data_IF_856587579184
#
_entry.id   IF_856587579184
#
_cell.length_a   1.000
_cell.length_b   1.000
_cell.length_c   1.000
_cell.angle_alpha   90.00
_cell.angle_beta   90.00
_cell.angle_gamma   90.00
#
_symmetry.space_group_name_H-M   'P 1'
#
loop_
_entity.id
_entity.type
_entity.pdbx_description
1 polymer ?
#
# COMPACT_ATOMS: atom_id res chain seq x y z
N UNK A 1 66.19 25.71 6.51
CA UNK A 1 65.21 24.99 6.26
C UNK A 1 63.52 25.01 6.84
N UNK A 2 62.55 25.20 6.35
CA UNK A 2 61.32 25.60 6.79
C UNK A 2 60.63 24.06 7.42
N UNK A 3 60.44 24.64 8.62
CA UNK A 3 59.21 23.83 8.85
C UNK A 3 58.19 23.35 8.30
N UNK A 4 57.70 22.07 7.33
CA UNK A 4 56.48 21.71 7.47
C UNK A 4 56.08 20.62 7.72
N UNK A 5 55.22 21.25 9.73
CA UNK A 5 54.87 20.29 10.28
C UNK A 5 53.49 20.83 11.14
N UNK A 6 52.67 21.70 10.13
CA UNK A 6 51.57 22.44 10.59
C UNK A 6 49.92 21.77 9.95
N UNK A 7 49.99 21.05 8.99
CA UNK A 7 49.01 20.25 8.52
C UNK A 7 48.19 19.02 8.54
N UNK A 8 48.92 19.00 9.93
CA UNK A 8 48.36 17.23 10.73
C UNK A 8 46.87 17.30 11.56
N UNK A 9 47.06 18.35 12.29
CA UNK A 9 46.02 18.97 13.03
C UNK A 9 44.57 19.53 12.80
N UNK A 10 44.07 19.43 11.70
CA UNK A 10 42.56 19.91 11.21
C UNK A 10 41.39 18.92 10.24
N UNK A 11 41.58 17.47 10.77
CA UNK A 11 40.87 16.65 9.78
C UNK A 11 40.16 16.01 11.32
N UNK A 12 40.02 16.33 12.14
CA UNK A 12 39.24 15.42 13.49
C UNK A 12 38.23 16.18 14.54
N UNK A 13 37.19 16.86 13.57
CA UNK A 13 35.85 17.43 14.27
C UNK A 13 35.09 17.20 13.61
N UNK A 14 33.72 16.93 13.77
CA UNK A 14 32.17 17.01 13.11
C UNK A 14 31.93 16.02 12.45
N UNK A 15 32.44 14.25 12.58
CA UNK A 15 30.83 13.59 12.68
C UNK A 15 30.17 13.69 13.91
N UNK A 16 29.48 14.03 14.10
CA UNK A 16 28.47 13.91 16.00
C UNK A 16 27.76 13.10 15.39
N UNK A 17 28.50 11.64 15.22
CA UNK A 17 27.30 10.30 15.69
C UNK A 17 26.36 10.72 16.44
N UNK A 18 25.20 11.41 15.73
CA UNK A 18 23.82 11.03 16.48
C UNK A 18 23.95 9.80 17.07
N UNK A 19 23.58 9.52 18.09
CA UNK A 19 23.35 7.48 18.84
C UNK A 19 21.74 8.21 18.40
N UNK A 20 21.74 6.64 17.73
CA UNK A 20 20.37 6.65 17.40
C UNK A 20 19.36 7.12 18.66
N UNK A 21 18.69 7.42 18.54
CA UNK A 21 17.56 7.45 20.24
C UNK A 21 16.83 6.65 20.00
N UNK A 22 17.60 5.96 21.20
CA UNK A 22 17.08 4.57 21.84
C UNK A 22 15.26 4.90 22.09
N UNK A 23 14.41 4.32 21.28
CA UNK A 23 12.84 4.46 21.37
C UNK A 23 13.03 3.49 22.43
N UNK A 24 12.80 4.15 23.05
CA UNK A 24 12.41 3.61 24.90
C UNK A 24 11.12 2.66 24.23
N UNK A 25 11.10 1.50 23.93
CA UNK A 25 10.18 0.11 24.10
C UNK A 25 9.86 0.28 25.03
N UNK A 26 8.04 0.57 24.99
CA UNK A 26 7.26 0.72 26.00
C UNK A 26 6.88 -0.95 26.17
N UNK A 27 7.43 -2.15 26.46
CA UNK A 27 7.28 -2.88 26.89
C UNK A 27 6.54 -3.21 27.98
N UNK A 28 4.99 -3.07 27.30
CA UNK A 28 3.73 -3.34 27.68
C UNK A 28 3.42 -5.11 27.68
N UNK A 29 3.46 -5.40 28.83
CA UNK A 29 2.74 -7.05 28.88
C UNK A 29 1.21 -6.68 28.21
N UNK A 30 1.32 -8.53 27.59
CA UNK A 30 0.01 -8.56 26.50
C UNK A 30 -1.04 -8.94 27.58
N UNK A 31 -1.89 -8.42 27.80
CA UNK A 31 -3.19 -8.90 28.65
C UNK A 31 -3.52 -10.21 28.00
N UNK A 32 -4.57 -10.57 28.84
CA UNK A 32 -4.85 -11.95 28.42
C UNK A 32 -5.91 -11.89 27.32
N UNK A 33 -7.29 -10.83 27.55
CA UNK A 33 -8.65 -10.89 26.56
C UNK A 33 -8.03 -9.09 25.90
N UNK A 34 -8.10 -9.53 24.34
CA UNK A 34 -8.10 -8.25 23.96
C UNK A 34 -8.96 -8.06 22.98
N UNK A 35 -9.91 -7.02 22.73
CA UNK A 35 -10.81 -6.26 22.18
C UNK A 35 -9.94 -6.43 20.62
N UNK A 36 -11.02 -6.98 19.81
CA UNK A 36 -10.84 -6.36 18.03
C UNK A 36 -11.65 -6.54 16.85
N UNK A 37 -11.00 -6.18 16.37
CA UNK A 37 -12.34 -6.22 14.88
C UNK A 37 -11.31 -6.87 13.79
N UNK A 38 -12.50 -7.73 13.11
CA UNK A 38 -12.16 -8.55 12.16
C UNK A 38 -12.91 -8.02 10.65
N UNK A 39 -12.02 -7.69 9.61
CA UNK A 39 -12.48 -7.15 8.24
C UNK A 39 -12.03 -8.09 7.32
N UNK A 40 -12.88 -8.59 6.26
CA UNK A 40 -12.95 -9.42 4.86
C UNK A 40 -12.56 -8.55 3.79
N UNK A 41 -11.03 -8.77 3.17
CA UNK A 41 -10.71 -8.30 2.08
C UNK A 41 -11.10 -8.92 0.70
N UNK A 42 -11.38 -8.60 0.08
CA UNK A 42 -11.58 -9.10 -1.43
C UNK A 42 -10.60 -8.65 -2.37
N UNK A 43 -9.53 -9.19 -2.97
CA UNK A 43 -8.41 -8.39 -3.45
C UNK A 43 -8.48 -9.23 -4.99
N UNK A 44 -8.06 -8.45 -6.12
CA UNK A 44 -7.82 -8.72 -7.11
C UNK A 44 -6.20 -9.57 -7.39
N UNK A 45 -5.46 -9.04 -6.20
CA UNK A 45 -3.97 -10.07 -6.21
C UNK A 45 -4.06 -11.09 -5.66
N UNK A 46 -5.27 -11.79 -5.28
CA UNK A 46 -5.07 -13.24 -4.59
C UNK A 46 -7.00 -13.64 -4.99
N UNK A 47 -6.70 -14.85 -5.02
CA UNK A 47 -7.87 -15.68 -5.78
C UNK A 47 -8.74 -15.88 -4.43
N UNK A 48 -8.27 -15.89 -2.69
CA UNK A 48 -9.22 -16.42 -1.87
C UNK A 48 -8.93 -14.97 -0.90
N UNK A 49 -10.15 -14.54 0.04
CA UNK A 49 -10.50 -13.25 1.15
C UNK A 49 -9.56 -13.71 2.27
N UNK A 50 -9.24 -12.50 2.43
CA UNK A 50 -8.00 -11.93 3.51
C UNK A 50 -8.77 -11.58 4.47
N UNK A 51 -8.45 -12.38 5.49
CA UNK A 51 -9.44 -11.86 6.78
C UNK A 51 -7.83 -11.28 8.25
N UNK A 52 -8.77 -10.12 8.02
CA UNK A 52 -7.92 -9.18 8.97
C UNK A 52 -8.09 -8.80 10.17
N UNK A 53 -7.70 -9.32 11.49
CA UNK A 53 -8.28 -9.17 12.57
C UNK A 53 -7.13 -8.25 13.04
N UNK A 54 -7.64 -7.16 13.64
CA UNK A 54 -6.71 -5.96 14.41
C UNK A 54 -7.63 -5.61 16.32
N UNK A 55 -6.57 -6.40 16.84
CA UNK A 55 -6.83 -5.68 18.25
C UNK A 55 -6.35 -4.62 18.69
N UNK A 56 -6.99 -3.76 19.83
CA UNK A 56 -6.47 -3.07 20.59
C UNK A 56 -6.69 -2.89 22.20
N UNK A 57 -5.65 -2.34 22.55
CA UNK A 57 -6.27 -1.52 24.22
C UNK A 57 -6.46 -0.02 24.69
N UNK A 58 -7.23 -0.28 25.65
CA UNK A 58 -8.11 0.84 26.36
C UNK A 58 -6.72 1.58 27.49
N UNK A 59 -5.96 2.04 27.33
CA UNK A 59 -5.44 2.87 28.76
C UNK A 59 -6.54 4.06 29.89
N UNK A 60 -5.57 3.75 30.89
CA UNK A 60 -6.88 4.20 31.97
C UNK A 60 -7.66 5.86 31.86
N UNK A 61 -6.82 6.20 30.47
CA UNK A 61 -7.48 7.56 30.55
C UNK A 61 -8.36 7.27 29.13
N UNK A 62 -9.26 6.23 28.96
CA UNK A 62 -9.91 5.78 27.78
C UNK A 62 -9.00 5.60 26.33
N UNK A 63 -7.81 6.44 26.07
CA UNK A 63 -7.17 6.60 25.05
C UNK A 63 -7.11 4.72 24.28
N UNK A 64 -7.67 4.27 22.90
CA UNK A 64 -7.07 2.96 22.68
C UNK A 64 -6.21 3.42 21.22
N UNK A 65 -5.41 2.30 21.57
CA UNK A 65 -3.92 2.17 20.92
C UNK A 65 -4.05 0.87 20.07
N UNK A 66 -3.54 0.74 19.38
CA UNK A 66 -3.44 -0.47 18.16
C UNK A 66 -2.71 -1.60 19.11
N UNK A 67 -2.79 -2.97 19.03
CA UNK A 67 -1.82 -3.87 19.62
C UNK A 67 -1.60 -5.04 19.04
N UNK A 68 -1.95 -5.81 18.11
CA UNK A 68 -1.77 -6.79 17.30
C UNK A 68 -2.87 -6.79 15.93
N UNK A 69 -1.86 -7.28 15.03
CA UNK A 69 -2.31 -8.11 13.68
C UNK A 69 -2.53 -9.25 13.26
N UNK A 70 -3.42 -9.79 12.63
CA UNK A 70 -3.25 -11.26 12.41
C UNK A 70 -3.74 -10.96 11.12
N UNK A 71 -3.63 -11.51 9.88
CA UNK A 71 -3.55 -11.58 8.44
C UNK A 71 -3.77 -13.54 8.10
N UNK A 72 -4.84 -13.94 7.78
CA UNK A 72 -5.03 -15.10 7.37
C UNK A 72 -5.72 -15.27 6.07
N UNK A 73 -5.76 -15.96 5.33
CA UNK A 73 -6.26 -16.66 4.18
C UNK A 73 -6.54 -17.94 4.07
N UNK A 74 -7.89 -18.61 3.02
CA UNK A 74 -7.50 -19.97 2.97
C UNK A 74 -6.87 -20.41 2.18
N UNK A 75 -6.08 -19.18 0.91
CA UNK A 75 -4.47 -19.21 0.29
C UNK A 75 -3.49 -19.32 1.07
N UNK A 76 -2.53 -20.50 0.54
CA UNK A 76 -1.24 -20.33 1.22
C UNK A 76 -0.46 -19.71 0.60
N UNK A 77 -0.53 -19.58 -0.87
CA UNK A 77 0.75 -19.18 -1.48
C UNK A 77 1.41 -18.33 -0.94
N UNK A 78 0.47 -16.97 -0.02
CA UNK A 78 1.16 -15.94 0.36
C UNK A 78 1.15 -15.78 1.87
N UNK A 79 1.51 -17.42 2.21
CA UNK A 79 0.84 -17.33 4.12
C UNK A 79 2.33 -17.07 4.58
N UNK A 80 3.66 -17.31 3.90
CA UNK A 80 4.99 -16.50 4.48
C UNK A 80 4.83 -14.88 4.44
N UNK A 81 4.19 -14.39 3.74
CA UNK A 81 4.27 -12.76 3.24
C UNK A 81 3.18 -12.28 5.01
N UNK A 82 2.04 -12.94 4.48
CA UNK A 82 1.49 -12.81 5.78
C UNK A 82 1.60 -13.06 6.97
N UNK A 83 2.39 -14.01 7.09
CA UNK A 83 3.22 -14.19 8.73
C UNK A 83 4.34 -12.65 8.70
N UNK A 84 4.85 -12.35 7.71
CA UNK A 84 6.11 -11.28 8.05
C UNK A 84 5.64 -10.08 8.19
N UNK A 85 3.92 -10.00 7.76
CA UNK A 85 3.55 -8.72 8.04
C UNK A 85 3.07 -8.52 9.15
N UNK A 86 2.33 -9.89 9.28
CA UNK A 86 1.37 -9.84 11.25
C UNK A 86 2.66 -9.32 12.08
N UNK A 87 3.73 -10.22 12.08
CA UNK A 87 4.81 -9.68 13.23
C UNK A 87 5.40 -8.02 13.12
N UNK A 88 5.33 -7.91 11.91
CA UNK A 88 6.64 -6.64 11.85
C UNK A 88 5.33 -5.29 12.33
N UNK A 89 4.08 -5.49 11.72
CA UNK A 89 3.44 -4.43 12.04
C UNK A 89 3.09 -4.66 13.42
N UNK A 90 2.11 -5.91 14.18
CA UNK A 90 2.40 -6.18 15.18
C UNK A 90 3.29 -5.28 16.34
N UNK A 91 4.73 -5.85 15.98
CA UNK A 91 5.73 -5.46 16.23
C UNK A 91 6.22 -3.56 16.57
N UNK A 92 5.60 -3.00 15.24
CA UNK A 92 5.32 -1.41 15.51
C UNK A 92 4.09 -1.35 16.04
N UNK A 93 2.96 -1.57 16.35
CA UNK A 93 1.80 -1.40 17.19
C UNK A 93 2.30 -1.25 18.66
N UNK A 94 2.95 -2.14 19.21
CA UNK A 94 3.40 -2.46 20.87
C UNK A 94 4.76 -1.46 21.21
N UNK A 95 5.71 -0.63 19.88
CA UNK A 95 6.63 0.05 20.01
C UNK A 95 6.08 1.82 19.94
N UNK A 96 5.55 1.70 18.62
CA UNK A 96 5.52 3.15 18.35
C UNK A 96 4.03 3.80 18.73
N UNK A 97 4.58 5.24 18.87
CA UNK A 97 3.74 6.10 19.67
C UNK A 97 2.70 6.65 18.27
N UNK A 98 3.03 6.63 17.17
CA UNK A 98 2.46 7.22 16.18
C UNK A 98 2.63 5.69 15.13
N UNK A 99 1.83 5.14 14.94
CA UNK A 99 1.93 4.16 14.44
C UNK A 99 0.78 4.27 12.74
N UNK A 100 0.40 5.41 12.46
CA UNK A 100 -0.36 6.07 10.97
C UNK A 100 0.37 5.82 10.54
N UNK A 101 2.42 6.11 10.37
CA UNK A 101 3.36 6.15 9.22
C UNK A 101 2.99 4.63 8.75
N UNK A 102 2.55 3.67 9.13
CA UNK A 102 2.76 2.16 8.28
C UNK A 102 1.59 2.84 7.10
N UNK A 103 0.49 3.58 7.16
CA UNK A 103 -0.23 3.38 5.96
C UNK A 103 0.29 4.28 4.77
N UNK A 104 1.53 4.80 5.14
CA UNK A 104 2.06 5.66 4.22
C UNK A 104 2.99 4.75 3.13
N UNK A 105 3.64 4.28 4.45
CA UNK A 105 4.63 2.80 3.90
C UNK A 105 4.34 1.76 3.18
N UNK A 106 2.74 1.31 3.55
CA UNK A 106 2.48 0.18 2.99
C UNK A 106 0.95 0.58 1.65
N UNK A 107 1.11 2.02 1.39
CA UNK A 107 0.44 2.99 0.06
C UNK A 107 1.24 2.84 -0.75
N UNK A 108 3.07 2.93 -0.15
CA UNK A 108 4.24 3.07 -1.30
C UNK A 108 4.63 1.80 -1.95
N UNK A 109 4.04 0.82 -1.33
CA UNK A 109 4.74 -0.39 -2.61
C UNK A 109 3.70 -0.64 -3.58
N UNK A 110 4.22 -0.72 -4.89
CA UNK A 110 3.46 -1.31 -6.04
C UNK A 110 3.82 -2.86 -6.30
N UNK A 111 2.72 -3.52 -6.86
CA UNK A 111 2.86 -4.46 -7.79
C UNK A 111 3.17 -4.83 -8.46
N UNK A 112 4.23 -5.76 -8.76
CA UNK A 112 5.07 -5.59 -10.21
C UNK A 112 4.38 -6.19 -11.23
N UNK A 113 2.94 -6.82 -11.18
CA UNK A 113 2.19 -7.09 -12.13
C UNK A 113 1.83 -5.52 -12.43
N UNK A 114 1.67 -4.22 -11.68
CA UNK A 114 0.73 -3.42 -11.52
C UNK A 114 -0.59 -3.59 -10.66
N UNK A 115 -1.46 -2.55 -10.52
CA UNK A 115 -2.82 -2.19 -10.06
C UNK A 115 -3.89 -2.79 -10.89
N UNK A 116 -5.15 -2.35 -10.08
CA UNK A 116 -6.06 -2.57 -10.91
C UNK A 116 -7.40 -1.16 -10.44
N UNK A 117 -8.09 -1.13 -11.15
CA UNK A 117 -9.11 -0.11 -10.87
C UNK A 117 -10.06 -0.71 -10.20
N UNK A 118 -10.49 -0.10 -8.45
CA UNK A 118 -11.92 -0.42 -7.63
C UNK A 118 -12.54 0.57 -7.50
N UNK A 119 -13.56 0.68 -7.66
CA UNK A 119 -14.87 1.90 -7.47
C UNK A 119 -14.19 3.03 -7.86
N UNK A 120 -13.90 2.98 -8.93
CA UNK A 120 -13.04 4.04 -9.80
C UNK A 120 -11.66 4.65 -9.14
N UNK A 121 -11.18 4.43 -8.42
CA UNK A 121 -9.98 4.47 -7.46
C UNK A 121 -8.80 3.44 -8.16
N UNK A 122 -7.61 4.01 -8.48
CA UNK A 122 -6.39 2.94 -8.50
C UNK A 122 -5.78 2.60 -7.06
N UNK A 123 -5.78 1.04 -7.49
CA UNK A 123 -5.07 0.38 -6.23
C UNK A 123 -3.72 -0.34 -6.45
N UNK A 124 -2.49 0.21 -6.41
CA UNK A 124 -1.79 -0.40 -6.72
C UNK A 124 -1.03 -1.57 -6.34
N UNK A 125 -1.31 -2.01 -5.58
CA UNK A 125 -1.04 -3.48 -4.76
C UNK A 125 -1.74 -4.19 -3.57
N UNK A 126 -1.56 -5.11 -2.99
CA UNK A 126 -2.57 -6.05 -2.52
C UNK A 126 -2.50 -4.99 -0.79
N UNK A 127 -1.17 -4.55 -0.53
CA UNK A 127 -0.69 -3.85 0.64
C UNK A 127 -1.23 -2.60 0.62
N UNK A 128 -1.46 -1.77 -0.38
CA UNK A 128 -1.80 -0.71 -0.46
C UNK A 128 -4.20 -0.85 -0.03
N UNK A 129 -4.29 -1.97 -0.31
CA UNK A 129 -5.82 -2.47 0.51
C UNK A 129 -5.48 -2.80 1.37
N UNK A 130 -4.31 -3.66 2.12
CA UNK A 130 -4.14 -3.71 3.87
C UNK A 130 -3.91 -2.28 4.45
N UNK A 131 -3.47 -1.64 3.49
CA UNK A 131 -3.49 -0.02 3.96
C UNK A 131 -5.05 0.56 4.57
N UNK A 132 -5.52 0.22 3.36
CA UNK A 132 -6.90 0.73 3.42
C UNK A 132 -7.83 0.14 4.99
N UNK A 133 -7.67 -1.02 4.97
CA UNK A 133 -8.22 -1.33 6.27
C UNK A 133 -7.72 -1.18 7.03
N UNK A 134 -6.63 -0.49 7.53
CA UNK A 134 -5.94 -0.34 8.54
C UNK A 134 -6.33 1.49 8.54
N UNK A 135 -6.25 2.03 8.08
CA UNK A 135 -6.96 2.95 8.13
C UNK A 135 -8.21 2.89 8.24
N UNK A 136 -9.34 2.06 7.96
CA UNK A 136 -10.41 2.24 8.39
C UNK A 136 -10.25 1.41 10.17
N UNK A 137 -9.57 1.14 10.73
CA UNK A 137 -9.22 0.18 11.64
C UNK A 137 -9.11 1.45 12.75
N UNK A 138 -7.91 2.28 12.32
CA UNK A 138 -8.01 3.38 13.34
C UNK A 138 -8.72 4.63 13.30
N UNK A 139 -9.50 4.38 12.31
CA UNK A 139 -10.99 5.53 12.50
C UNK A 139 -11.93 4.66 13.06
N UNK A 140 -12.00 3.75 13.07
CA UNK A 140 -12.73 2.75 14.20
C UNK A 140 -12.20 2.81 15.76
N UNK A 141 -11.43 2.80 16.09
CA UNK A 141 -10.72 2.74 17.57
C UNK A 141 -10.44 4.47 17.76
N UNK A 142 -11.14 5.40 16.48
CA UNK A 142 -10.73 7.02 17.53
C UNK A 142 -9.27 7.44 17.19
N UNK A 143 -8.64 6.91 16.57
CA UNK A 143 -6.83 7.30 16.11
C UNK A 143 -7.12 8.54 15.06
N UNK A 144 -7.40 7.93 13.99
CA UNK A 144 -7.94 9.04 13.00
C UNK A 144 -9.59 9.36 13.03
N UNK A 145 -9.54 10.89 13.24
CA UNK A 145 -10.24 11.16 12.57
C UNK A 145 -11.16 11.26 11.67
N UNK A 146 -12.81 10.64 11.55
CA UNK A 146 -13.65 10.57 10.75
C UNK A 146 -13.43 11.69 9.63
N UNK A 147 -12.77 11.96 8.82
CA UNK A 147 -13.17 12.98 7.90
C UNK A 147 -14.75 12.82 7.48
N UNK A 148 -15.28 13.96 7.41
CA UNK A 148 -16.55 14.50 6.89
C UNK A 148 -16.05 14.25 5.63
N UNK A 149 -16.71 13.19 4.62
CA UNK A 149 -16.91 14.08 3.58
C UNK A 149 -18.05 14.87 3.03
N UNK A 150 -17.19 16.06 2.82
CA UNK A 150 -17.18 16.93 2.50
C UNK A 150 -17.18 16.49 0.76
N UNK A 151 -18.16 16.31 0.51
CA UNK A 151 -18.21 16.03 -1.11
C UNK A 151 -17.35 17.24 -2.11
N UNK A 152 -16.17 17.01 -2.26
CA UNK A 152 -15.27 18.05 -3.22
C UNK A 152 -16.07 17.42 -4.46
N UNK A 153 -16.25 18.62 -4.90
CA UNK A 153 -17.11 18.45 -6.03
C UNK A 153 -16.26 17.98 -7.35
N UNK A 154 -16.72 17.00 -7.85
CA UNK A 154 -16.39 16.06 -9.39
C UNK A 154 -15.21 17.03 -10.01
N UNK A 155 -14.14 16.87 -9.76
CA UNK A 155 -13.37 17.55 -10.94
C UNK A 155 -13.60 17.28 -12.61
N UNK A 156 -14.58 17.74 -13.05
CA UNK A 156 -14.72 17.61 -14.58
C UNK A 156 -13.86 17.95 -15.16
N UNK A 157 -12.03 17.44 -15.82
CA UNK A 157 -11.41 17.43 -16.40
C UNK A 157 -12.40 17.44 -17.98
N UNK A 158 -12.24 18.91 -18.32
CA UNK A 158 -12.89 19.43 -19.12
C UNK A 158 -11.78 19.22 -20.16
N UNK A 159 -11.79 18.12 -21.02
CA UNK A 159 -11.07 17.69 -22.48
C UNK A 159 -11.92 18.76 -23.55
N UNK A 160 -10.93 19.53 -23.75
CA UNK A 160 -11.23 20.28 -24.99
C UNK A 160 -11.32 19.55 -26.39
N UNK A 161 -13.25 19.80 -26.39
CA UNK A 161 -13.08 19.23 -28.15
C UNK A 161 -12.80 20.08 -29.09
N UNK A 162 -12.10 19.70 -29.92
CA UNK A 162 -11.66 20.28 -31.30
C UNK A 162 -10.52 19.40 -31.54
N UNK A 163 -10.72 19.09 -33.14
CA UNK A 163 -11.22 18.94 -34.60
C UNK A 163 -11.50 17.69 -34.76
N UNK A 164 -12.38 17.23 -36.27
CA UNK A 164 -12.22 16.70 -37.50
C UNK A 164 -11.86 17.31 -38.01
N UNK A 165 -10.60 16.56 -38.65
CA UNK A 165 -10.38 16.72 -39.93
C UNK A 165 -9.92 15.19 -40.59
N UNK A 166 -10.63 15.19 -41.20
CA UNK A 166 -9.98 13.99 -42.50
C UNK A 166 -9.25 13.73 -43.55
N UNK A 167 -8.78 12.95 -43.51
CA UNK A 167 -7.60 12.92 -44.80
C UNK A 167 -7.35 11.36 -44.63
N UNK A 168 -7.90 10.66 -46.04
CA UNK A 168 -7.75 9.00 -46.25
C UNK A 168 -6.42 8.96 -46.71
N UNK A 169 -5.78 7.78 -46.63
CA UNK A 169 -5.09 7.07 -47.30
C UNK A 169 -4.82 5.44 -46.30
N UNK A 170 -5.06 4.63 -47.35
CA UNK A 170 -5.30 3.02 -47.00
C UNK A 170 -4.31 2.01 -46.86
N UNK A 171 -4.36 1.68 -45.95
CA UNK A 171 -3.53 0.50 -45.38
C UNK A 171 -4.63 -0.70 -44.17
N UNK A 172 -4.76 -1.24 -44.31
CA UNK A 172 -4.94 -2.39 -43.52
C UNK A 172 -6.07 -2.76 -42.34
N UNK A 173 -7.09 -2.87 -42.39
CA UNK A 173 -8.16 -3.19 -41.96
C UNK A 173 -8.40 -4.24 -40.74
N UNK A 174 -8.06 -4.32 -39.78
CA UNK A 174 -7.94 -5.23 -38.56
C UNK A 174 -7.25 -4.76 -36.60
N UNK A 175 -7.09 -3.50 -36.68
CA UNK A 175 -6.09 -3.39 -35.61
C UNK A 175 -6.50 -2.09 -34.81
N UNK A 176 -8.20 -2.05 -34.65
CA UNK A 176 -8.76 -0.57 -34.32
C UNK A 176 -9.43 -0.73 -32.78
N UNK A 177 -9.05 -2.53 -32.14
CA UNK A 177 -10.43 -2.99 -30.95
C UNK A 177 -9.24 -3.90 -30.16
N UNK A 178 -7.88 -4.06 -30.47
CA UNK A 178 -7.12 -4.84 -29.66
C UNK A 178 -6.85 -3.91 -27.71
N UNK A 179 -6.83 -4.73 -26.80
CA UNK A 179 -6.64 -4.01 -26.03
C UNK A 179 -4.64 -4.72 -25.44
N UNK A 180 -4.26 -4.07 -24.33
CA UNK A 180 -3.26 -4.69 -24.19
C UNK A 180 -3.66 -5.77 -23.26
N UNK A 181 -2.69 -6.65 -23.79
CA UNK A 181 -2.60 -8.00 -23.14
C UNK A 181 -2.14 -8.41 -21.66
N UNK A 182 -2.34 -9.04 -20.63
CA UNK A 182 -1.29 -9.16 -19.64
C UNK A 182 -0.22 -9.57 -19.49
N UNK A 183 -0.27 -11.26 -20.34
CA UNK A 183 0.80 -11.85 -20.55
C UNK A 183 1.73 -11.77 -21.10
N UNK A 184 1.44 -11.10 -22.50
CA UNK A 184 2.79 -10.84 -22.98
C UNK A 184 3.19 -8.74 -23.40
N UNK A 185 2.28 -8.41 -22.63
CA UNK A 185 2.42 -6.64 -22.19
C UNK A 185 2.64 -6.12 -23.98
N UNK A 186 1.95 -6.57 -25.32
CA UNK A 186 1.27 -5.85 -26.39
C UNK A 186 0.11 -5.91 -26.42
N UNK A 187 -0.21 -4.55 -27.36
CA UNK A 187 -1.95 -4.97 -27.74
C UNK A 187 -1.57 -6.71 -28.37
N UNK A 188 -2.57 -7.26 -28.28
CA UNK A 188 -2.43 -8.33 -28.56
C UNK A 188 -4.08 -8.94 -28.16
N UNK A 189 -4.76 -8.17 -26.80
CA UNK A 189 -5.72 -8.75 -26.52
C UNK A 189 -7.15 -8.44 -27.29
N UNK A 190 -7.59 -9.53 -27.69
CA UNK A 190 -9.19 -9.69 -28.29
C UNK A 190 -10.39 -9.63 -27.71
N UNK A 191 -11.70 -9.84 -27.56
CA UNK A 191 -12.74 -10.49 -27.39
C UNK A 191 -13.10 -11.40 -28.01
N UNK A 192 -13.34 -12.50 -27.81
CA UNK A 192 -13.82 -13.72 -28.99
C UNK A 192 -14.64 -14.21 -28.05
N UNK A 193 -16.14 -14.79 -28.27
CA UNK A 193 -17.58 -15.51 -27.70
C UNK A 193 -17.33 -15.26 -26.07
N UNK A 194 -17.03 -13.88 -25.91
CA UNK A 194 -16.48 -13.15 -24.02
C UNK A 194 -16.06 -13.66 -23.04
N UNK A 195 -14.89 -14.20 -24.10
CA UNK A 195 -13.47 -14.22 -23.32
C UNK A 195 -12.37 -13.25 -24.14
N UNK A 196 -11.44 -13.01 -23.26
CA UNK A 196 -10.57 -12.06 -23.48
C UNK A 196 -9.31 -13.42 -24.23
N UNK A 197 -9.16 -13.44 -25.35
CA UNK A 197 -7.94 -13.78 -26.14
C UNK A 197 -6.78 -13.46 -26.30
N UNK A 198 -5.23 -13.63 -25.98
CA UNK A 198 -4.29 -13.26 -26.51
C UNK A 198 -3.93 -13.79 -27.99
N UNK A 199 -3.66 -12.70 -29.27
CA UNK A 199 -3.40 -13.42 -30.42
C UNK A 199 -2.06 -13.64 -30.95
N UNK A 200 -1.21 -13.46 -29.83
CA UNK A 200 0.78 -13.03 -29.79
C UNK A 200 1.23 -13.88 -28.64
N UNK A 201 1.09 -15.62 -28.65
CA UNK A 201 1.38 -15.94 -27.05
C UNK A 201 2.92 -15.89 -27.15
N UNK A 202 3.99 -15.55 -27.69
CA UNK A 202 5.57 -15.49 -27.49
C UNK A 202 5.64 -14.46 -27.08
#
# INVERSE_FOLDING_TARGET
>A
MIELEEEKAKVQELIEIKEPEVIKAREEKRPEVLDARIYKLKSAFVDSAIYVALSYIEDENGQKRPFEIFINSKDLTKAAEYAVLTRLISAIFRRSEDPIFILEELKSIYDPNGGYLKDGKYVPSLYAEIAEVLEMFFKDIGIIKKKEVKKLPSMTLNIPKEKKEESSESVSSANSSLKICPKCNTKSLKLENGCNVCINPE
#
